data_IF_135176977310
#
_entry.id   IF_135176977310
#
_cell.length_a   1.000
_cell.length_b   1.000
_cell.length_c   1.000
_cell.angle_alpha   90.00
_cell.angle_beta   90.00
_cell.angle_gamma   90.00
#
_symmetry.space_group_name_H-M   'P 1'
#
loop_
_entity.id
_entity.type
_entity.pdbx_description
1 polymer ?
#
# COMPACT_ATOMS: atom_id res chain seq x y z
N UNK A 1 -27.60 -17.09 -6.79
CA UNK A 1 -27.18 -17.44 -8.18
C UNK A 1 -26.74 -16.62 -9.39
N UNK A 2 -27.14 -15.43 -9.14
CA UNK A 2 -26.78 -14.18 -10.25
C UNK A 2 -25.30 -13.34 -10.14
N UNK A 3 -24.94 -13.06 -9.12
CA UNK A 3 -23.82 -12.18 -9.10
C UNK A 3 -22.43 -12.80 -10.44
N UNK A 4 -22.34 -14.10 -10.55
CA UNK A 4 -21.22 -15.07 -11.26
C UNK A 4 -21.43 -14.94 -12.71
N UNK A 5 -22.71 -14.71 -12.85
CA UNK A 5 -23.10 -14.53 -14.13
C UNK A 5 -22.97 -13.19 -15.20
N UNK A 6 -23.56 -12.36 -14.16
CA UNK A 6 -23.64 -10.85 -14.26
C UNK A 6 -21.96 -10.70 -14.35
N UNK A 7 -20.88 -10.90 -13.47
CA UNK A 7 -19.72 -10.53 -13.93
C UNK A 7 -19.00 -11.32 -14.92
N UNK A 8 -19.82 -12.51 -15.76
CA UNK A 8 -18.89 -13.13 -16.78
C UNK A 8 -18.89 -12.70 -18.03
N UNK A 9 -21.03 -11.78 -17.86
CA UNK A 9 -21.69 -11.44 -19.06
C UNK A 9 -20.74 -9.94 -19.22
N UNK A 10 -20.43 -9.02 -18.05
CA UNK A 10 -19.18 -8.21 -18.00
C UNK A 10 -18.29 -8.07 -18.28
N UNK A 11 -17.27 -9.71 -18.37
CA UNK A 11 -15.95 -9.64 -18.89
C UNK A 11 -15.87 -9.79 -20.21
N UNK A 12 -16.81 -10.69 -20.45
CA UNK A 12 -17.21 -10.82 -22.22
C UNK A 12 -17.61 -9.98 -23.05
N UNK A 13 -18.53 -9.02 -22.56
CA UNK A 13 -18.67 -7.80 -22.85
C UNK A 13 -17.61 -6.57 -23.49
N UNK A 14 -16.67 -6.79 -22.21
CA UNK A 14 -15.66 -5.97 -22.32
C UNK A 14 -14.12 -6.42 -22.88
N UNK A 15 -14.39 -7.79 -22.59
CA UNK A 15 -13.21 -8.71 -23.96
C UNK A 15 -13.72 -9.70 -24.25
N UNK A 16 -14.04 -9.53 -25.69
CA UNK A 16 -15.13 -10.41 -26.08
C UNK A 16 -14.34 -11.48 -26.94
N UNK A 17 -12.69 -11.23 -27.45
CA UNK A 17 -11.76 -12.02 -27.16
C UNK A 17 -11.02 -12.84 -26.49
N UNK A 18 -11.76 -13.10 -24.69
CA UNK A 18 -11.09 -13.17 -24.08
C UNK A 18 -10.60 -14.83 -24.08
N UNK A 19 -11.81 -15.79 -24.61
CA UNK A 19 -11.54 -16.98 -24.70
C UNK A 19 -11.33 -17.08 -26.50
N UNK A 20 -10.96 -16.85 -26.95
CA UNK A 20 -10.84 -17.01 -28.73
C UNK A 20 -9.71 -18.03 -29.18
N UNK A 21 -8.76 -18.56 -28.54
CA UNK A 21 -7.83 -19.64 -28.43
C UNK A 21 -8.66 -20.33 -27.48
N UNK A 22 -9.50 -20.40 -26.52
CA UNK A 22 -9.46 -21.81 -24.82
C UNK A 22 -10.58 -22.62 -25.93
N UNK A 23 -10.03 -23.95 -25.58
CA UNK A 23 -10.64 -24.90 -26.34
C UNK A 23 -11.09 -26.04 -25.52
N UNK A 24 -11.15 -25.92 -24.10
CA UNK A 24 -11.36 -27.34 -23.15
C UNK A 24 -13.04 -28.01 -23.54
N UNK A 25 -13.01 -29.22 -23.83
CA UNK A 25 -14.45 -29.86 -24.49
C UNK A 25 -15.32 -30.41 -23.09
N UNK A 26 -14.21 -30.16 -21.85
CA UNK A 26 -14.89 -30.62 -20.39
C UNK A 26 -15.97 -29.68 -19.73
N UNK A 27 -16.66 -30.03 -19.60
CA UNK A 27 -17.42 -28.42 -18.43
C UNK A 27 -16.93 -28.36 -17.58
N UNK A 28 -16.54 -29.54 -16.54
CA UNK A 28 -15.54 -29.46 -15.18
C UNK A 28 -14.54 -28.59 -15.31
N UNK A 29 -13.67 -28.61 -16.70
CA UNK A 29 -12.44 -27.56 -16.71
C UNK A 29 -12.83 -26.59 -17.19
N UNK A 30 -13.98 -26.16 -17.87
CA UNK A 30 -14.20 -24.71 -18.05
C UNK A 30 -14.72 -23.90 -16.68
N UNK A 31 -15.09 -24.81 -16.27
CA UNK A 31 -15.73 -24.22 -14.89
C UNK A 31 -14.60 -23.89 -13.84
N UNK A 32 -13.23 -24.89 -13.98
CA UNK A 32 -12.83 -24.63 -12.83
C UNK A 32 -11.86 -23.00 -13.30
N UNK A 33 -11.21 -23.16 -15.01
CA UNK A 33 -10.61 -22.08 -15.38
C UNK A 33 -11.93 -21.27 -15.01
N UNK A 34 -12.71 -20.66 -15.12
CA UNK A 34 -13.75 -19.59 -14.87
C UNK A 34 -13.22 -19.34 -13.25
N UNK A 35 -13.41 -20.05 -12.64
CA UNK A 35 -13.51 -19.98 -11.07
C UNK A 35 -11.50 -19.42 -10.29
N UNK A 36 -10.91 -20.10 -11.34
CA UNK A 36 -9.59 -19.25 -11.35
C UNK A 36 -9.79 -17.79 -11.38
N UNK A 37 -10.15 -18.09 -13.16
CA UNK A 37 -10.04 -16.22 -13.39
C UNK A 37 -11.42 -15.32 -12.19
N UNK A 38 -12.20 -15.46 -11.93
CA UNK A 38 -12.72 -14.83 -10.86
C UNK A 38 -12.25 -14.54 -9.41
N UNK A 39 -11.09 -15.61 -9.29
CA UNK A 39 -10.66 -15.47 -7.87
C UNK A 39 -9.09 -14.28 -8.48
N UNK A 40 -8.94 -14.65 -9.31
CA UNK A 40 -7.48 -13.79 -9.75
C UNK A 40 -8.48 -12.12 -9.57
N UNK A 41 -8.93 -12.35 -10.24
CA UNK A 41 -10.01 -10.48 -10.82
C UNK A 41 -10.35 -10.00 -9.44
N UNK A 42 -11.06 -10.89 -8.58
CA UNK A 42 -10.80 -10.70 -6.93
C UNK A 42 -9.55 -10.53 -6.08
N UNK A 43 -8.91 -11.48 -6.37
CA UNK A 43 -7.66 -10.72 -5.67
C UNK A 43 -7.07 -9.36 -6.14
N UNK A 44 -7.34 -8.84 -7.31
CA UNK A 44 -7.25 -7.74 -8.22
C UNK A 44 -7.46 -6.25 -7.43
N UNK A 45 -8.82 -6.85 -6.80
CA UNK A 45 -9.90 -5.91 -6.29
C UNK A 45 -9.66 -5.72 -4.82
N UNK A 46 -8.79 -6.21 -4.26
CA UNK A 46 -8.45 -6.52 -2.92
C UNK A 46 -7.57 -4.81 -2.65
N UNK A 47 -7.69 -4.29 -1.65
CA UNK A 47 -6.52 -3.34 -1.00
C UNK A 47 -5.41 -3.60 -0.91
N UNK A 48 -4.48 -3.07 -1.85
CA UNK A 48 -3.06 -3.33 -2.08
C UNK A 48 -2.56 -3.21 -0.27
N UNK A 49 -2.96 -2.75 0.80
CA UNK A 49 -2.62 -3.32 2.27
C UNK A 49 -2.91 -4.33 2.30
N UNK A 50 -3.76 -5.43 1.81
CA UNK A 50 -4.28 -6.40 2.08
C UNK A 50 -3.64 -7.82 1.64
N UNK A 51 -2.64 -7.54 0.54
CA UNK A 51 -2.27 -8.48 -0.21
C UNK A 51 -1.00 -8.69 -0.09
N UNK A 52 -0.48 -9.48 0.07
CA UNK A 52 1.25 -9.95 0.57
C UNK A 52 1.68 -10.26 -1.16
N UNK A 53 3.12 -10.07 -0.86
CA UNK A 53 3.83 -10.65 -1.79
C UNK A 53 3.58 -11.88 -2.55
N UNK A 54 3.34 -12.65 -1.59
CA UNK A 54 2.68 -14.38 -2.00
C UNK A 54 1.34 -14.19 -2.70
N UNK A 55 0.56 -13.96 -2.58
CA UNK A 55 -0.36 -13.19 -3.25
C UNK A 55 -0.27 -12.71 -4.35
N UNK A 56 0.17 -12.17 -5.02
CA UNK A 56 0.57 -11.44 -5.98
C UNK A 56 1.43 -12.52 -6.54
N UNK A 57 2.40 -12.87 -6.35
CA UNK A 57 3.02 -14.40 -6.71
C UNK A 57 1.82 -15.48 -7.40
N UNK A 58 1.20 -15.41 -6.89
CA UNK A 58 0.43 -16.49 -7.00
C UNK A 58 -0.50 -15.99 -7.90
N UNK A 59 -1.08 -14.96 -8.15
CA UNK A 59 -1.50 -14.04 -9.14
C UNK A 59 -1.02 -14.06 -10.19
N UNK A 60 -0.20 -14.08 -10.50
CA UNK A 60 0.79 -14.56 -11.65
C UNK A 60 0.77 -15.60 -12.06
N UNK A 61 0.84 -16.65 -11.14
CA UNK A 61 1.15 -17.90 -11.54
C UNK A 61 -0.25 -18.68 -12.26
N UNK A 62 -1.26 -17.76 -11.58
CA UNK A 62 -2.73 -17.77 -11.79
C UNK A 62 -3.30 -17.25 -13.72
N UNK A 63 -2.49 -16.07 -13.52
CA UNK A 63 -2.44 -15.53 -14.47
C UNK A 63 -1.75 -16.59 -16.17
N UNK A 64 -0.38 -16.76 -15.77
CA UNK A 64 0.04 -17.74 -16.18
C UNK A 64 -0.39 -18.89 -16.68
N UNK A 65 -1.13 -19.73 -15.58
CA UNK A 65 -1.83 -21.01 -15.58
C UNK A 65 -3.29 -20.39 -16.95
N UNK A 66 -3.93 -19.96 -16.79
CA UNK A 66 -4.44 -19.30 -17.79
C UNK A 66 -4.57 -19.35 -19.10
N UNK A 67 -3.45 -18.14 -18.71
CA UNK A 67 -3.21 -17.74 -20.69
C UNK A 67 -2.49 -18.79 -21.59
N UNK A 68 -2.11 -19.61 -20.66
CA UNK A 68 -1.58 -21.36 -21.49
C UNK A 68 -2.33 -21.98 -21.34
N UNK A 69 -3.73 -22.44 -21.04
CA UNK A 69 -5.28 -22.66 -21.22
C UNK A 69 -5.54 -22.31 -22.42
N UNK A 70 -4.68 -21.10 -23.01
CA UNK A 70 -5.35 -19.81 -24.56
C UNK A 70 -6.34 -19.22 -24.12
N UNK A 71 -6.62 -18.74 -22.95
CA UNK A 71 -7.40 -17.32 -22.62
C UNK A 71 -6.49 -15.83 -22.97
N UNK A 72 -7.04 -14.92 -23.45
CA UNK A 72 -6.60 -13.60 -24.09
C UNK A 72 -6.97 -12.66 -22.37
N UNK A 73 -5.36 -12.74 -21.44
CA UNK A 73 -5.53 -11.91 -20.69
C UNK A 73 -4.58 -10.71 -20.40
N UNK A 74 -3.86 -10.15 -21.51
CA UNK A 74 -2.90 -9.39 -21.65
C UNK A 74 -3.28 -7.97 -20.65
N UNK A 75 -4.93 -7.26 -20.48
CA UNK A 75 -5.94 -6.92 -19.93
C UNK A 75 -5.79 -6.72 -18.24
N UNK A 76 -5.48 -7.87 -18.12
CA UNK A 76 -5.33 -8.66 -16.81
C UNK A 76 -4.25 -8.74 -16.39
N UNK A 77 -2.73 -8.77 -17.25
CA UNK A 77 -1.67 -9.12 -16.92
C UNK A 77 -1.03 -6.96 -16.86
N UNK A 78 -1.20 -6.30 -17.38
CA UNK A 78 -1.23 -4.94 -17.09
C UNK A 78 -1.76 -4.53 -15.83
N UNK A 79 -2.98 -4.87 -15.28
CA UNK A 79 -3.57 -4.69 -14.61
C UNK A 79 -2.46 -5.31 -12.77
N UNK A 80 -2.61 -6.26 -13.00
CA UNK A 80 -1.28 -7.01 -12.16
C UNK A 80 -0.53 -6.37 -12.00
N UNK A 81 0.66 -5.68 -12.99
CA UNK A 81 1.82 -5.15 -12.97
C UNK A 81 1.45 -3.65 -12.18
N UNK A 82 0.48 -2.96 -12.79
CA UNK A 82 -0.53 -1.35 -12.14
C UNK A 82 -0.70 -2.38 -10.35
N UNK A 83 -0.61 -3.18 -10.06
CA UNK A 83 -0.91 -2.99 -8.79
C UNK A 83 0.26 -3.27 -8.09
N UNK A 84 0.99 -4.27 -8.76
CA UNK A 84 2.32 -4.67 -8.06
C UNK A 84 3.28 -2.98 -7.43
N UNK A 85 3.40 -2.54 -8.73
CA UNK A 85 3.47 -1.12 -8.63
C UNK A 85 2.89 0.23 -7.52
N UNK A 86 1.90 -0.40 -7.30
CA UNK A 86 1.04 0.34 -6.48
C UNK A 86 1.38 -0.38 -4.53
N UNK A 87 1.87 -1.49 -4.50
CA UNK A 87 2.25 -2.36 -3.49
C UNK A 87 3.39 -1.81 -3.38
N UNK A 88 4.57 -1.73 -4.16
CA UNK A 88 6.04 -1.03 -4.21
C UNK A 88 5.94 0.11 -3.58
N UNK A 89 4.95 1.03 -3.94
CA UNK A 89 4.93 2.38 -4.08
C UNK A 89 4.66 2.91 -2.27
N UNK A 90 3.39 1.95 -2.09
CA UNK A 90 3.25 1.78 -0.99
C UNK A 90 4.43 1.30 0.48
N UNK A 91 4.92 0.83 0.29
CA UNK A 91 5.86 -0.24 1.06
C UNK A 91 6.59 0.91 0.91
N UNK A 92 7.21 1.51 0.31
CA UNK A 92 8.30 2.54 0.32
C UNK A 92 7.47 3.65 0.89
N UNK A 93 6.47 4.12 1.12
CA UNK A 93 5.69 5.04 1.32
C UNK A 93 5.67 4.85 2.82
N UNK A 94 5.73 3.69 3.35
CA UNK A 94 5.08 3.67 4.49
C UNK A 94 6.53 3.19 5.32
N UNK A 95 8.00 2.86 4.45
CA UNK A 95 9.12 2.85 5.42
C UNK A 95 9.64 4.68 5.38
N UNK A 96 9.21 5.59 4.58
CA UNK A 96 9.71 7.17 4.90
C UNK A 96 8.78 7.35 5.56
N UNK A 97 7.94 6.99 5.73
CA UNK A 97 6.77 7.59 6.98
C UNK A 97 6.97 7.24 8.22
N UNK A 98 7.66 6.03 8.30
CA UNK A 98 8.32 5.78 9.93
C UNK A 98 9.73 6.63 10.08
N UNK A 99 10.60 6.74 8.91
CA UNK A 99 11.61 7.36 8.83
C UNK A 99 11.31 9.15 9.33
N UNK A 100 10.49 9.61 9.07
CA UNK A 100 9.55 11.11 9.05
C UNK A 100 8.99 11.21 10.39
N UNK A 101 8.75 10.07 10.78
CA UNK A 101 8.06 10.02 12.36
C UNK A 101 8.74 10.04 13.74
N UNK A 102 10.01 9.40 13.10
CA UNK A 102 11.12 9.71 14.02
C UNK A 102 12.29 10.89 13.93
N UNK A 103 12.59 11.34 12.76
CA UNK A 103 13.08 12.63 12.85
C UNK A 103 12.06 13.72 13.71
N UNK A 104 10.70 13.34 13.34
CA UNK A 104 9.95 14.67 14.26
C UNK A 104 10.21 14.28 15.33
N UNK A 105 10.15 13.12 15.82
CA UNK A 105 10.07 12.77 17.49
C UNK A 105 11.59 13.45 18.13
N UNK A 106 12.79 13.12 17.40
CA UNK A 106 14.02 13.49 17.69
C UNK A 106 14.32 15.39 17.54
N UNK A 107 13.15 15.82 16.66
CA UNK A 107 13.34 17.39 16.51
C UNK A 107 12.82 18.34 18.04
N UNK A 108 11.24 17.49 17.89
CA UNK A 108 10.55 18.04 19.19
C UNK A 108 11.01 17.48 20.82
N UNK A 109 12.19 16.35 20.87
CA UNK A 109 12.79 16.62 21.90
C UNK A 109 13.93 17.65 22.24
N UNK A 110 14.62 17.94 20.81
CA UNK A 110 15.87 18.86 20.44
C UNK A 110 15.31 20.13 21.11
N UNK A 111 13.78 20.64 20.82
CA UNK A 111 13.06 21.82 21.05
C UNK A 111 12.76 21.88 22.18
N UNK A 112 12.43 21.06 23.23
CA UNK A 112 12.13 21.01 24.31
C UNK A 112 12.96 21.28 25.07
N UNK A 113 14.22 20.62 24.73
CA UNK A 113 15.90 21.45 25.71
C UNK A 113 16.02 22.48 25.62
N UNK A 114 16.02 23.48 24.26
CA UNK A 114 16.14 24.66 24.13
C UNK A 114 15.20 25.60 24.64
N UNK A 115 14.30 25.16 24.31
CA UNK A 115 13.04 25.86 25.56
C UNK A 115 13.04 25.84 26.84
N UNK A 116 13.48 24.74 27.59
CA UNK A 116 14.22 24.61 28.52
C UNK A 116 15.50 25.62 29.20
N UNK A 117 16.54 25.24 27.97
CA UNK A 117 17.80 26.47 28.00
C UNK A 117 17.29 27.41 27.89
N UNK A 118 16.29 28.31 27.03
CA UNK A 118 16.41 29.45 26.95
C UNK A 118 15.60 30.10 28.79
N UNK A 119 14.27 29.33 28.86
CA UNK A 119 13.84 30.04 30.45
C UNK A 119 14.93 29.88 31.45
N UNK A 120 15.62 28.74 31.71
CA UNK A 120 17.23 29.02 32.56
C UNK A 120 18.01 30.41 32.39
N UNK A 121 18.03 30.92 30.89
CA UNK A 121 18.93 31.90 30.60
C UNK A 121 18.10 33.16 30.72
N UNK A 122 17.05 33.20 30.44
CA UNK A 122 16.12 34.11 31.27
C UNK A 122 15.89 34.28 32.72
N UNK A 123 15.62 33.34 33.48
CA UNK A 123 15.84 33.46 35.10
C UNK A 123 17.38 34.13 35.25
N UNK A 124 18.40 33.39 34.69
CA UNK A 124 19.71 34.30 35.04
C UNK A 124 20.13 35.53 35.00
N UNK A 125 19.27 35.88 33.75
CA UNK A 125 19.44 37.40 33.43
C UNK A 125 19.00 38.19 34.37
N UNK A 126 17.50 38.15 34.67
CA UNK A 126 16.40 38.28 35.47
C UNK A 126 17.53 38.65 37.04
N UNK A 127 18.15 37.32 37.56
CA UNK A 127 18.73 37.52 38.52
C UNK A 127 20.09 38.96 38.35
N UNK A 128 20.79 38.60 37.24
CA UNK A 128 21.92 39.57 37.34
C UNK A 128 20.93 41.20 36.76
N UNK A 129 20.47 41.20 36.26
CA UNK A 129 19.44 42.31 36.31
C UNK A 129 18.72 42.86 38.02
N UNK A 130 18.96 42.49 38.94
CA UNK A 130 18.51 42.54 39.68
C UNK A 130 19.41 44.02 40.43
N UNK A 131 18.82 45.26 41.32
CA UNK A 131 19.89 45.60 41.97
C UNK A 131 20.46 44.73 43.43
N UNK A 132 21.53 45.28 43.72
CA UNK A 132 22.28 45.27 45.18
C UNK A 132 20.86 45.94 46.41
N UNK A 133 20.42 44.69 47.27
CA UNK A 133 20.15 45.70 48.28
C UNK A 133 21.21 46.10 49.21
N UNK A 134 20.17 47.30 50.31
CA UNK A 134 21.23 47.64 50.93
C UNK A 134 22.15 47.19 52.09
N UNK A 135 21.77 45.68 52.13
CA UNK A 135 22.67 44.71 53.23
C UNK A 135 23.48 44.20 52.57
N UNK A 136 23.95 43.69 51.06
CA UNK A 136 24.24 43.35 50.52
C UNK A 136 26.05 44.51 50.39
N UNK A 137 25.73 45.68 50.37
CA UNK A 137 26.58 46.47 50.12
C UNK A 137 27.30 47.26 51.42
N UNK A 138 26.65 47.23 52.36
CA UNK A 138 27.39 47.50 54.06
C UNK A 138 28.03 46.44 54.46
#
# INVERSE_FOLDING_TARGET
MTQVAESLSLIFERHPDIASKFRPKNQHLRTAYINVLLSLIKTLCQPTQELSKDDLNDAYASLAYLTNAGLNLDWLEEKLEEMSEKKDKQKAGEERMKEIEEELKDLKQKFSNLEAELEKEKADVSVARAPLSFDDVV
#
